data_IF_172025958057
#
_entry.id   IF_172025958057
#
_cell.length_a   1.000
_cell.length_b   1.000
_cell.length_c   1.000
_cell.angle_alpha   90.00
_cell.angle_beta   90.00
_cell.angle_gamma   90.00
#
_symmetry.space_group_name_H-M   'P 1'
#
loop_
_entity.id
_entity.type
_entity.pdbx_description
1 polymer ?
#
# COMPACT_ATOMS: atom_id res chain seq x y z
N UNK A 1 -10.27 -14.19 -0.11
CA UNK A 1 -9.36 -15.54 -0.26
C UNK A 1 -9.47 -15.46 -1.65
N UNK A 2 -8.82 -14.63 -2.71
CA UNK A 2 -7.83 -14.80 -3.78
C UNK A 2 -7.40 -13.11 -4.48
N UNK A 3 -6.47 -13.68 -3.04
CA UNK A 3 -5.09 -11.90 -3.34
C UNK A 3 -4.12 -12.05 -4.62
N UNK A 4 -3.73 -13.38 -4.81
CA UNK A 4 -2.95 -13.31 -6.25
C UNK A 4 -3.93 -13.25 -7.43
N UNK A 5 -5.09 -13.57 -7.84
CA UNK A 5 -5.82 -13.41 -8.63
C UNK A 5 -6.47 -11.82 -8.56
N UNK A 6 -7.19 -11.59 -7.48
CA UNK A 6 -7.20 -9.84 -6.89
C UNK A 6 -6.39 -8.84 -7.70
N UNK A 7 -4.97 -9.57 -7.63
CA UNK A 7 -3.78 -8.78 -7.57
C UNK A 7 -3.73 -8.59 -9.26
N UNK A 8 -3.62 -9.62 -9.93
CA UNK A 8 -3.36 -9.98 -11.40
C UNK A 8 -4.18 -9.27 -12.22
N UNK A 9 -5.94 -9.13 -11.93
CA UNK A 9 -6.72 -9.02 -12.87
C UNK A 9 -6.64 -7.45 -12.57
N UNK A 10 -6.09 -7.05 -11.23
CA UNK A 10 -5.75 -5.28 -11.40
C UNK A 10 -4.57 -4.54 -12.69
N UNK A 11 -3.87 -5.52 -12.21
CA UNK A 11 -2.64 -5.29 -13.55
C UNK A 11 -3.45 -5.17 -14.93
N UNK A 12 -4.07 -6.03 -15.17
CA UNK A 12 -5.12 -5.98 -16.57
C UNK A 12 -6.18 -5.00 -16.80
N UNK A 13 -6.72 -4.62 -15.37
CA UNK A 13 -7.79 -3.17 -15.21
C UNK A 13 -6.68 -1.96 -15.93
N UNK A 14 -5.62 -2.23 -15.18
CA UNK A 14 -4.82 -1.06 -15.30
C UNK A 14 -4.16 -1.06 -16.58
N UNK A 15 -3.67 -2.22 -17.30
CA UNK A 15 -3.45 -2.52 -18.47
C UNK A 15 -4.15 -2.01 -19.57
N UNK A 16 -5.61 -2.09 -19.42
CA UNK A 16 -6.82 -2.26 -20.55
C UNK A 16 -7.07 -0.55 -20.40
N UNK A 17 -6.79 0.12 -19.61
CA UNK A 17 -7.05 1.90 -19.49
C UNK A 17 -8.66 2.33 -19.26
N UNK A 18 -8.72 3.53 -18.73
CA UNK A 18 -10.17 4.06 -18.72
C UNK A 18 -10.41 3.71 -16.70
N UNK A 19 -9.45 3.01 -15.81
CA UNK A 19 -10.17 2.76 -14.97
C UNK A 19 -8.71 3.25 -13.98
N UNK A 20 -8.75 3.19 -12.68
CA UNK A 20 -7.86 3.50 -11.55
C UNK A 20 -8.30 2.30 -10.46
N UNK A 21 -7.78 0.88 -10.88
CA UNK A 21 -7.96 0.30 -9.72
C UNK A 21 -7.39 0.21 -8.51
N UNK A 22 -8.36 -0.42 -7.52
CA UNK A 22 -7.61 -0.32 -5.78
C UNK A 22 -8.08 -2.04 -5.79
N UNK A 23 -7.35 -2.46 -4.86
CA UNK A 23 -7.77 -3.98 -3.89
C UNK A 23 -7.35 -3.86 -2.36
N UNK A 24 -7.49 -4.94 -1.96
CA UNK A 24 -7.54 -4.73 -0.43
C UNK A 24 -7.69 -6.13 0.20
N UNK A 25 -6.38 -6.52 0.96
CA UNK A 25 -5.94 -7.63 1.88
C UNK A 25 -5.49 -7.52 3.40
N UNK A 26 -5.26 -7.88 4.23
CA UNK A 26 -4.31 -7.89 5.32
C UNK A 26 -3.05 -7.70 4.93
N UNK A 27 -2.02 -6.85 5.55
CA UNK A 27 -1.02 -6.66 4.98
C UNK A 27 -0.25 -8.02 4.55
N UNK A 28 0.14 -9.36 5.48
CA UNK A 28 0.46 -10.49 5.64
C UNK A 28 0.24 -11.09 4.62
N UNK A 29 -1.11 -11.33 3.93
CA UNK A 29 -1.70 -11.55 2.83
C UNK A 29 -1.27 -11.24 1.42
N UNK A 30 0.22 -9.68 1.45
CA UNK A 30 0.82 -9.14 0.37
C UNK A 30 1.45 -10.67 -0.10
N UNK A 31 2.10 -11.41 0.73
CA UNK A 31 2.76 -12.59 0.38
C UNK A 31 1.95 -13.62 -0.33
N UNK A 32 0.72 -13.94 -0.44
CA UNK A 32 0.20 -14.52 -1.45
C UNK A 32 -0.12 -13.58 -2.90
N UNK A 33 0.19 -12.48 -2.58
CA UNK A 33 0.07 -12.03 -4.23
C UNK A 33 1.48 -11.32 -4.87
N UNK A 34 2.47 -11.82 -3.80
CA UNK A 34 3.77 -10.72 -4.53
C UNK A 34 3.87 -10.65 -5.69
N UNK A 35 4.13 -11.72 -5.92
CA UNK A 35 4.54 -11.92 -7.81
C UNK A 35 4.08 -10.83 -8.68
N UNK A 36 2.26 -10.74 -8.52
CA UNK A 36 1.24 -9.60 -8.88
C UNK A 36 2.01 -8.53 -8.97
N UNK A 37 2.11 -8.06 -7.27
CA UNK A 37 2.85 -6.98 -7.24
C UNK A 37 3.93 -6.11 -7.93
N UNK A 38 4.99 -7.28 -7.97
CA UNK A 38 6.08 -7.32 -8.60
C UNK A 38 6.15 -7.12 -9.98
N UNK A 39 5.29 -8.05 -10.70
CA UNK A 39 4.65 -7.96 -12.15
C UNK A 39 3.94 -6.42 -12.13
N UNK A 40 3.17 -5.52 -11.27
CA UNK A 40 2.65 -4.39 -11.36
C UNK A 40 3.87 -3.24 -11.38
N UNK A 41 4.85 -3.48 -10.19
CA UNK A 41 6.03 -2.57 -10.91
C UNK A 41 6.86 -2.42 -11.39
N UNK A 42 6.99 -4.09 -12.36
CA UNK A 42 8.30 -4.34 -13.63
C UNK A 42 7.14 -3.62 -15.13
N UNK A 43 5.97 -3.78 -14.85
CA UNK A 43 5.35 -3.25 -15.61
C UNK A 43 4.62 -1.70 -15.69
N UNK A 44 5.45 -0.89 -14.73
CA UNK A 44 4.71 -0.07 -14.83
C UNK A 44 3.60 0.78 -14.48
N UNK A 45 2.81 -0.32 -13.66
CA UNK A 45 0.89 -0.04 -13.90
C UNK A 45 0.95 0.63 -12.64
N UNK A 46 -0.40 1.51 -13.22
CA UNK A 46 -0.76 2.10 -11.79
C UNK A 46 -1.73 0.64 -10.99
N UNK A 47 -1.38 0.23 -10.11
CA UNK A 47 -2.23 -0.25 -9.17
C UNK A 47 -1.98 0.33 -7.63
N UNK A 48 -2.88 -0.09 -7.09
CA UNK A 48 -3.08 0.65 -6.14
C UNK A 48 -3.58 -0.39 -5.09
N UNK A 49 -2.56 -1.04 -4.23
CA UNK A 49 -3.34 -2.19 -2.98
C UNK A 49 -3.27 -1.17 -1.80
N UNK A 50 -4.31 -1.84 -0.81
CA UNK A 50 -4.50 -1.23 0.50
C UNK A 50 -4.26 -2.48 1.15
N UNK A 51 -3.18 -2.33 1.94
CA UNK A 51 -2.84 -3.35 3.16
C UNK A 51 -3.13 -2.84 4.28
N UNK A 52 -4.08 -3.57 5.24
CA UNK A 52 -4.54 -3.33 6.46
C UNK A 52 -4.19 -4.13 7.77
N UNK A 53 -4.16 -4.14 8.49
CA UNK A 53 -3.63 -4.99 9.87
C UNK A 53 -2.07 -5.20 9.86
N UNK A 54 -1.47 -3.76 9.81
CA UNK A 54 -0.18 -3.72 9.07
C UNK A 54 1.26 -4.33 10.39
N UNK A 55 1.02 -4.70 11.27
CA UNK A 55 1.40 -5.32 12.75
C UNK A 55 1.31 -6.13 13.64
N UNK A 56 1.70 -6.32 14.42
CA UNK A 56 1.61 -6.79 16.00
C UNK A 56 0.17 -6.48 16.85
N UNK A 57 -0.05 -5.15 16.22
CA UNK A 57 -1.01 -4.14 16.50
C UNK A 57 -2.73 -4.86 16.42
N UNK A 58 -2.40 -5.99 15.31
CA UNK A 58 -4.08 -6.28 15.06
C UNK A 58 -4.79 -7.44 16.43
N UNK A 59 -3.41 -7.95 17.32
CA UNK A 59 -3.57 -8.51 18.65
C UNK A 59 -4.05 -10.13 18.21
N UNK A 60 -5.14 -10.76 18.67
CA UNK A 60 -5.65 -11.93 19.41
C UNK A 60 -5.38 -12.77 17.71
N UNK A 61 -5.48 -12.61 16.65
CA UNK A 61 -5.08 -13.65 15.19
C UNK A 61 -3.54 -14.18 15.43
N UNK A 62 -2.59 -13.40 15.77
CA UNK A 62 -1.46 -14.25 16.40
C UNK A 62 -0.16 -14.13 15.11
N UNK A 63 0.75 -15.10 15.23
CA UNK A 63 2.01 -14.96 14.00
C UNK A 63 1.21 -15.09 12.87
N UNK A 64 0.42 -15.67 12.64
CA UNK A 64 -0.03 -16.20 11.48
C UNK A 64 -0.61 -15.39 10.48
N UNK A 65 -0.73 -14.21 10.94
CA UNK A 65 -1.78 -12.73 10.62
C UNK A 65 -0.54 -11.54 10.96
N UNK A 66 0.30 -11.26 11.96
CA UNK A 66 1.07 -10.40 12.76
C UNK A 66 2.23 -10.05 11.35
N UNK A 67 2.03 -9.35 10.48
CA UNK A 67 3.36 -8.35 10.02
C UNK A 67 4.80 -8.56 10.38
N UNK A 68 5.84 -8.76 9.65
CA UNK A 68 6.92 -8.32 10.88
C UNK A 68 7.74 -8.05 9.77
N UNK A 69 8.15 -8.77 8.53
CA UNK A 69 9.23 -8.23 6.92
C UNK A 69 8.55 -7.86 6.05
N UNK A 70 6.94 -8.07 6.11
CA UNK A 70 5.96 -7.63 4.87
C UNK A 70 6.85 -6.11 4.33
N UNK A 71 6.78 -5.10 4.94
CA UNK A 71 6.93 -3.43 4.81
C UNK A 71 7.93 -3.88 3.81
N UNK A 72 9.44 -4.77 4.94
CA UNK A 72 10.88 -4.38 4.13
C UNK A 72 10.72 -4.88 2.75
N UNK A 73 10.54 -5.89 2.29
CA UNK A 73 9.62 -6.75 1.07
C UNK A 73 9.39 -5.55 -0.04
N UNK A 74 8.16 -5.23 0.75
CA UNK A 74 7.76 -4.03 -0.82
C UNK A 74 8.68 -3.07 -0.41
N UNK A 75 9.56 -2.54 0.05
CA UNK A 75 10.23 -1.16 -0.22
C UNK A 75 11.38 -2.25 -1.19
N UNK A 76 12.32 -2.97 -1.02
CA UNK A 76 12.83 -3.85 -1.36
C UNK A 76 12.39 -3.88 -2.92
N UNK A 77 11.52 -4.22 -3.08
CA UNK A 77 10.95 -4.22 -4.63
C UNK A 77 11.01 -3.15 -5.38
N UNK A 78 11.95 -3.08 -6.63
CA UNK A 78 12.13 -2.34 -7.55
C UNK A 78 10.79 -1.42 -8.03
N UNK A 79 10.62 -0.20 -8.30
CA UNK A 79 9.74 0.62 -8.43
C UNK A 79 7.93 0.69 -7.95
N UNK A 80 8.23 -0.30 -6.55
CA UNK A 80 7.01 0.15 -5.69
C UNK A 80 7.07 1.22 -4.77
N UNK A 81 6.34 1.86 -4.33
CA UNK A 81 6.38 3.51 -3.70
C UNK A 81 5.45 2.24 -3.00
N UNK A 82 5.23 2.78 -1.56
CA UNK A 82 5.47 1.91 0.13
C UNK A 82 5.15 3.11 0.95
N UNK A 83 3.97 3.41 1.31
CA UNK A 83 3.26 4.06 2.24
C UNK A 83 2.73 3.46 3.32
N UNK A 84 3.35 4.16 4.48
CA UNK A 84 3.15 3.85 6.35
C UNK A 84 2.61 4.34 6.82
N UNK A 85 1.67 5.83 6.77
CA UNK A 85 1.05 7.09 7.16
C UNK A 85 0.53 6.93 8.68
N UNK A 86 1.45 7.63 9.29
CA UNK A 86 0.92 7.88 10.45
C UNK A 86 -0.25 8.19 11.01
N UNK A 87 -0.92 8.94 10.67
CA UNK A 87 -2.12 9.63 10.57
C UNK A 87 -3.11 9.99 9.71
N UNK A 88 -4.74 10.32 9.74
CA UNK A 88 -5.26 10.78 8.51
C UNK A 88 -4.86 11.83 7.35
N UNK A 89 -4.05 12.77 7.99
CA UNK A 89 -3.58 13.46 6.94
C UNK A 89 -2.31 12.66 5.83
N UNK A 90 -1.44 12.24 6.60
CA UNK A 90 -0.57 11.61 5.92
C UNK A 90 -1.33 10.24 5.22
N UNK A 91 -2.24 9.94 5.32
CA UNK A 91 -2.83 8.83 4.72
C UNK A 91 -4.45 9.76 3.27
N UNK A 92 -4.29 10.79 3.66
CA UNK A 92 -4.93 11.65 2.23
C UNK A 92 -3.99 11.77 1.66
N UNK A 93 -2.21 12.50 2.17
CA UNK A 93 -1.52 12.26 0.73
C UNK A 93 -0.84 11.13 0.29
N UNK A 94 -0.78 9.98 1.07
CA UNK A 94 -1.05 8.74 0.66
C UNK A 94 -1.26 8.50 -0.59
N UNK A 95 -2.94 8.39 -0.61
CA UNK A 95 -3.87 8.13 -1.43
C UNK A 95 -3.32 9.15 -2.82
N UNK A 96 -3.14 10.14 -2.42
CA UNK A 96 -3.33 11.40 -3.24
C UNK A 96 -2.41 10.97 -4.46
N UNK A 97 -0.63 10.71 -3.68
CA UNK A 97 0.21 10.58 -4.47
C UNK A 97 -0.05 8.87 -5.46
N UNK A 98 -0.84 7.88 -4.82
CA UNK A 98 -1.26 6.68 -5.62
C UNK A 98 -1.84 6.80 -6.17
N UNK A 99 -2.62 7.95 -6.36
CA UNK A 99 -3.63 8.49 -7.92
C UNK A 99 -3.12 9.21 -8.96
N UNK A 100 -2.09 9.86 -8.26
CA UNK A 100 -1.21 10.86 -8.97
C UNK A 100 0.00 10.18 -10.21
N UNK A 101 0.41 9.01 -9.26
CA UNK A 101 1.45 8.15 -9.77
C UNK A 101 0.71 7.12 -10.67
N UNK A 102 1.38 7.26 -12.24
CA UNK A 102 0.89 7.04 -13.33
C UNK A 102 1.78 5.90 -13.75
N UNK A 103 3.34 5.54 -12.99
CA UNK A 103 3.94 4.48 -13.71
C UNK A 103 4.58 3.54 -13.31
N UNK A 104 3.73 3.49 -12.18
CA UNK A 104 4.23 2.22 -11.08
C UNK A 104 3.29 2.04 -10.07
N UNK A 105 3.04 0.70 -9.26
CA UNK A 105 1.86 0.49 -7.95
C UNK A 105 2.87 1.19 -6.93
N UNK A 106 1.18 1.38 -6.13
CA UNK A 106 1.62 1.83 -4.84
C UNK A 106 1.13 0.77 -3.87
N UNK A 107 1.63 0.78 -2.51
CA UNK A 107 1.27 -0.14 -1.39
C UNK A 107 1.24 0.46 -0.04
N UNK A 108 -0.41 1.05 0.08
CA UNK A 108 -0.53 1.80 1.07
C UNK A 108 -1.15 0.87 2.51
N UNK A 109 -0.08 1.62 3.61
CA UNK A 109 0.04 0.11 4.73
C UNK A 109 -1.04 0.83 6.07
N UNK A 110 -1.62 0.45 6.07
CA UNK A 110 -2.82 0.85 7.47
C UNK A 110 -2.69 0.22 8.61
N UNK A 111 -2.90 0.76 10.00
CA UNK A 111 -2.85 0.11 11.05
C UNK A 111 -4.56 -0.48 11.47
N UNK A 112 -5.02 -1.19 12.35
CA UNK A 112 -6.77 -1.77 12.79
C UNK A 112 -6.59 -0.67 13.74
N UNK A 113 -5.76 -0.23 14.68
CA UNK A 113 -6.24 0.64 15.81
C UNK A 113 -5.92 2.15 15.25
N UNK A 114 -7.04 2.96 15.82
CA UNK A 114 -7.10 4.64 15.38
C UNK A 114 -5.63 4.73 15.97
N UNK A 115 -5.19 6.18 14.73
CA UNK A 115 -3.98 6.24 15.61
C UNK A 115 -3.96 8.33 16.08
N UNK A 116 -3.36 8.66 16.90
CA UNK A 116 -3.44 9.93 16.79
C UNK A 116 -2.69 11.21 16.26
N UNK A 117 -4.07 12.06 15.88
CA UNK A 117 -3.64 12.63 14.49
C UNK A 117 -2.11 13.85 15.27
N UNK A 118 -1.06 14.29 14.11
CA UNK A 118 -0.01 15.17 14.77
C UNK A 118 -0.44 16.25 14.46
N UNK A 119 0.37 17.08 15.13
CA UNK A 119 0.43 18.83 15.26
C UNK A 119 0.66 19.07 13.93
N UNK A 120 0.75 19.82 12.78
CA UNK A 120 1.52 20.05 11.60
C UNK A 120 1.85 21.47 11.20
N UNK A 121 2.12 22.49 10.76
CA UNK A 121 1.85 23.81 10.31
C UNK A 121 1.99 23.39 8.66
N UNK A 122 1.90 24.04 8.06
CA UNK A 122 1.97 24.26 6.31
C UNK A 122 2.82 23.69 5.70
N UNK A 123 4.06 23.65 6.51
CA UNK A 123 4.96 23.19 5.97
C UNK A 123 5.57 22.18 5.73
N UNK A 124 5.34 21.64 7.35
CA UNK A 124 5.32 20.04 7.36
C UNK A 124 4.09 19.37 6.96
N UNK A 125 3.00 19.96 6.65
CA UNK A 125 1.85 19.20 5.83
C UNK A 125 2.53 18.88 4.20
N UNK A 126 2.98 20.40 3.95
CA UNK A 126 3.61 20.10 2.44
C UNK A 126 4.83 19.15 2.38
N UNK A 127 5.62 19.04 3.22
CA UNK A 127 6.81 17.82 3.56
C UNK A 127 6.10 16.40 3.61
N UNK A 128 5.03 16.14 4.01
CA UNK A 128 4.83 15.06 3.92
C UNK A 128 4.72 14.31 2.38
N UNK A 129 4.28 14.96 1.29
CA UNK A 129 5.05 14.47 0.11
C UNK A 129 5.99 13.90 -0.47
N UNK A 130 7.09 14.63 0.51
CA UNK A 130 8.56 13.84 0.14
C UNK A 130 8.82 12.00 0.45
N UNK A 131 7.99 11.68 1.04
CA UNK A 131 8.03 10.64 0.99
C UNK A 131 7.66 9.78 2.91
N UNK A 132 7.40 8.61 2.67
CA UNK A 132 7.61 7.85 3.80
C UNK A 132 8.34 6.36 3.93
#
# INVERSE_FOLDING_TARGET
>A
VREFGMTAIMNGIALHGGFVPYGATFLMFMEYARNAMRMAALMKTQNIQVYTHDSIGLGEDGPTHQPVEQIASLRLTPNMSTWRPCDQVESAVAWKLAIERKDGPSALIFSRQNLAQQDRDAEQVANIAKGG
#
